data_IF_051949057851
#
_entry.id   IF_051949057851
#
_cell.length_a   1.000
_cell.length_b   1.000
_cell.length_c   1.000
_cell.angle_alpha   90.00
_cell.angle_beta   90.00
_cell.angle_gamma   90.00
#
_symmetry.space_group_name_H-M   'P 1'
#
loop_
_entity.id
_entity.type
_entity.pdbx_description
1 polymer ?
#
# COMPACT_ATOMS: atom_id res chain seq x y z
N UNK A 1 -8.21 -20.03 -9.38
CA UNK A 1 -7.37 -19.38 -8.04
C UNK A 1 -6.04 -20.35 -8.92
N UNK A 2 -4.91 -19.65 -9.31
CA UNK A 2 -3.57 -19.90 -9.27
C UNK A 2 -2.37 -19.85 -7.83
N UNK A 3 -2.37 -20.89 -7.47
CA UNK A 3 -1.46 -20.74 -6.04
C UNK A 3 -0.10 -20.52 -6.60
N UNK A 4 0.86 -19.37 -5.74
CA UNK A 4 1.74 -19.39 -6.32
C UNK A 4 2.82 -20.82 -5.23
N UNK A 5 3.99 -21.21 -5.64
CA UNK A 5 4.95 -21.58 -4.79
C UNK A 5 3.90 -23.25 -4.61
N UNK A 6 3.31 -24.13 -5.64
CA UNK A 6 3.06 -24.86 -5.61
C UNK A 6 4.27 -26.12 -5.95
N UNK A 7 5.05 -27.00 -5.01
CA UNK A 7 6.22 -27.73 -5.71
C UNK A 7 5.43 -28.60 -5.74
N UNK A 8 5.68 -29.77 -7.17
CA UNK A 8 5.18 -30.85 -7.27
C UNK A 8 5.90 -32.60 -6.84
N UNK A 9 5.27 -32.65 -6.38
CA UNK A 9 5.61 -33.48 -5.21
C UNK A 9 5.27 -34.27 -5.88
N UNK A 10 5.80 -35.73 -6.29
CA UNK A 10 5.67 -37.40 -6.82
C UNK A 10 4.52 -37.96 -5.40
N UNK A 11 3.50 -37.93 -5.61
CA UNK A 11 2.61 -38.83 -4.62
C UNK A 11 2.26 -39.93 -5.62
N UNK A 12 1.95 -41.00 -4.41
CA UNK A 12 1.25 -42.33 -5.04
C UNK A 12 0.29 -42.33 -5.32
N UNK A 13 -0.28 -43.44 -6.32
CA UNK A 13 -2.07 -43.20 -7.03
C UNK A 13 -2.83 -43.36 -5.80
N UNK A 14 -2.89 -44.03 -5.18
CA UNK A 14 -3.58 -44.02 -3.82
C UNK A 14 -3.76 -42.76 -3.07
N UNK A 15 -2.70 -42.07 -2.92
CA UNK A 15 -2.77 -40.66 -2.29
C UNK A 15 -3.14 -39.93 -3.03
N UNK A 16 -3.35 -39.81 -3.79
CA UNK A 16 -3.93 -38.93 -5.11
C UNK A 16 -4.94 -39.28 -5.17
N UNK A 17 -5.28 -40.51 -5.34
CA UNK A 17 -7.08 -40.55 -5.48
C UNK A 17 -7.69 -40.50 -3.98
N UNK A 18 -7.07 -40.65 -2.41
CA UNK A 18 -7.39 -40.13 -1.04
C UNK A 18 -7.50 -38.46 -1.48
N UNK A 19 -6.74 -37.99 -1.81
CA UNK A 19 -6.51 -36.24 -2.36
C UNK A 19 -8.09 -35.39 -2.92
N UNK A 20 -8.19 -36.23 -4.36
CA UNK A 20 -9.30 -36.13 -4.74
C UNK A 20 -10.35 -36.17 -4.52
N UNK A 21 -10.67 -37.63 -3.76
CA UNK A 21 -12.21 -37.41 -2.54
C UNK A 21 -12.18 -36.39 -2.03
N UNK A 22 -11.18 -36.28 -1.09
CA UNK A 22 -11.27 -35.16 -0.11
C UNK A 22 -11.36 -33.73 -0.50
N UNK A 23 -10.95 -33.08 -1.96
CA UNK A 23 -11.53 -32.41 -2.84
C UNK A 23 -12.84 -32.12 -3.25
N UNK A 24 -13.00 -33.16 -3.51
CA UNK A 24 -14.64 -33.51 -4.46
C UNK A 24 -15.33 -33.05 -2.87
N UNK A 25 -15.11 -33.51 -1.79
CA UNK A 25 -16.33 -33.32 -0.90
C UNK A 25 -16.34 -32.08 -0.62
N UNK A 26 -15.03 -31.47 -0.17
CA UNK A 26 -14.68 -30.14 0.18
C UNK A 26 -15.46 -29.14 -1.16
N UNK A 27 -15.29 -29.57 -2.07
CA UNK A 27 -16.18 -28.77 -3.48
C UNK A 27 -17.04 -29.00 -2.88
N UNK A 28 -18.13 -29.70 -3.09
CA UNK A 28 -19.40 -30.47 -2.85
C UNK A 28 -19.92 -29.33 -2.08
N UNK A 29 -19.48 -29.43 -0.18
CA UNK A 29 -19.80 -28.19 0.55
C UNK A 29 -19.93 -27.38 0.28
N UNK A 30 -18.84 -26.75 -0.35
CA UNK A 30 -18.42 -25.14 -0.35
C UNK A 30 -19.37 -24.98 -1.88
N UNK A 31 -20.26 -25.53 -2.61
CA UNK A 31 -20.68 -24.62 -3.59
C UNK A 31 -22.37 -24.59 -2.66
N UNK A 32 -22.78 -26.45 -1.84
CA UNK A 32 -23.92 -25.76 -1.14
C UNK A 32 -24.13 -24.71 -0.30
N UNK A 33 -23.23 -24.56 0.76
CA UNK A 33 -22.73 -23.18 1.45
C UNK A 33 -22.98 -22.05 0.27
N UNK A 34 -22.39 -22.13 -0.72
CA UNK A 34 -22.24 -20.74 -1.33
C UNK A 34 -23.58 -20.44 -2.25
N UNK A 35 -25.03 -21.73 -2.54
CA UNK A 35 -26.07 -22.03 -3.31
C UNK A 35 -26.51 -21.45 -1.90
N UNK A 36 -26.61 -21.48 -0.51
CA UNK A 36 -27.38 -20.86 0.55
C UNK A 36 -27.30 -19.53 1.03
N UNK A 37 -26.12 -18.95 1.18
CA UNK A 37 -25.58 -17.74 0.53
C UNK A 37 -26.26 -16.78 -0.21
N UNK A 38 -26.33 -17.19 -1.27
CA UNK A 38 -27.13 -16.64 -2.56
C UNK A 38 -28.40 -16.75 -1.89
N UNK A 39 -29.55 -17.81 -1.66
CA UNK A 39 -30.46 -17.91 -1.15
C UNK A 39 -31.19 -16.77 -0.38
N UNK A 40 -30.39 -16.73 0.89
CA UNK A 40 -30.68 -15.86 1.68
C UNK A 40 -30.18 -14.20 1.56
N UNK A 41 -29.34 -13.99 0.89
CA UNK A 41 -28.98 -12.63 0.21
C UNK A 41 -30.18 -12.14 -0.48
N UNK A 42 -30.51 -13.22 -1.93
CA UNK A 42 -31.80 -12.51 -2.19
C UNK A 42 -32.80 -12.41 -1.62
N UNK A 43 -33.46 -13.09 -0.28
CA UNK A 43 -34.53 -12.64 0.72
C UNK A 43 -34.14 -12.07 1.62
N UNK A 44 -32.62 -11.48 1.65
CA UNK A 44 -32.68 -10.53 2.91
C UNK A 44 -32.55 -11.14 3.96
N UNK A 45 -32.24 -12.07 4.21
CA UNK A 45 -32.38 -13.12 5.58
C UNK A 45 -30.96 -12.56 6.38
N UNK A 46 -31.05 -11.67 7.23
CA UNK A 46 -30.02 -11.11 7.92
C UNK A 46 -29.77 -11.70 9.65
N UNK A 47 -29.48 -12.88 9.67
CA UNK A 47 -29.78 -13.34 10.62
C UNK A 47 -28.42 -14.39 11.00
N UNK A 48 -27.82 -15.02 12.33
CA UNK A 48 -27.24 -15.67 12.97
C UNK A 48 -26.48 -16.87 11.72
N UNK A 49 -27.35 -17.60 11.33
CA UNK A 49 -27.40 -18.63 10.41
C UNK A 49 -26.08 -18.43 9.20
N UNK A 50 -26.63 -17.09 8.67
CA UNK A 50 -25.94 -16.39 7.37
C UNK A 50 -24.50 -16.01 7.86
N UNK A 51 -24.43 -15.82 9.06
CA UNK A 51 -22.85 -15.46 9.42
C UNK A 51 -21.81 -16.94 9.35
N UNK A 52 -22.74 -17.71 10.20
CA UNK A 52 -22.04 -18.69 10.60
C UNK A 52 -21.87 -19.63 9.33
N UNK A 53 -22.89 -19.48 7.81
CA UNK A 53 -22.51 -20.24 6.31
C UNK A 53 -21.42 -19.05 6.12
N UNK A 54 -21.49 -18.03 6.03
CA UNK A 54 -20.42 -17.20 5.62
C UNK A 54 -19.10 -17.22 6.24
N UNK A 55 -18.64 -17.86 7.28
CA UNK A 55 -17.40 -18.03 8.11
C UNK A 55 -16.80 -19.13 7.66
N UNK A 56 -17.65 -19.80 7.74
CA UNK A 56 -16.99 -21.50 7.03
C UNK A 56 -17.04 -21.18 5.52
N UNK A 57 -17.45 -20.45 4.86
CA UNK A 57 -16.89 -19.78 3.13
C UNK A 57 -15.92 -19.41 2.70
N UNK A 58 -15.83 -18.51 3.91
CA UNK A 58 -14.36 -17.23 3.69
C UNK A 58 -13.20 -18.21 4.63
N UNK A 59 -13.82 -18.65 5.61
CA UNK A 59 -12.00 -19.83 6.06
C UNK A 59 -11.70 -20.73 5.49
N UNK A 60 -12.29 -20.57 4.17
CA UNK A 60 -12.04 -21.76 3.09
C UNK A 60 -11.18 -20.56 2.17
N UNK A 61 -12.12 -19.52 1.93
CA UNK A 61 -11.67 -18.78 0.56
C UNK A 61 -11.75 -17.15 0.82
N UNK A 62 -10.67 -16.72 1.98
CA UNK A 62 -10.98 -15.26 2.17
C UNK A 62 -11.16 -14.08 1.14
N UNK A 63 -10.77 -14.28 -0.28
CA UNK A 63 -11.08 -13.46 -1.28
C UNK A 63 -12.19 -12.69 -2.14
N UNK A 64 -12.87 -13.41 -1.87
CA UNK A 64 -14.39 -13.57 -1.70
C UNK A 64 -14.90 -12.19 -1.18
N UNK A 65 -15.00 -10.87 -1.94
CA UNK A 65 -15.29 -10.02 -1.43
C UNK A 65 -16.56 -9.27 -1.19
N UNK A 66 -17.36 -10.52 -2.10
CA UNK A 66 -19.12 -10.26 -2.11
C UNK A 66 -19.15 -11.03 -1.02
N UNK A 67 -18.71 -11.68 -0.13
CA UNK A 67 -19.31 -12.57 1.30
C UNK A 67 -18.70 -11.31 2.42
N UNK A 68 -17.97 -10.56 2.21
CA UNK A 68 -17.32 -9.62 3.44
C UNK A 68 -18.67 -9.00 3.71
N UNK A 69 -18.99 -8.32 2.50
CA UNK A 69 -19.81 -7.27 1.92
C UNK A 69 -21.09 -7.60 2.90
N UNK A 70 -21.80 -8.42 2.32
CA UNK A 70 -23.02 -9.28 2.86
C UNK A 70 -23.04 -9.53 4.43
N UNK A 71 -21.70 -9.81 4.78
CA UNK A 71 -21.48 -10.08 6.75
C UNK A 71 -21.85 -8.62 7.08
N UNK A 72 -21.55 -7.82 6.56
CA UNK A 72 -21.42 -6.02 7.06
C UNK A 72 -22.84 -5.84 7.11
N UNK A 73 -23.56 -5.71 5.62
CA UNK A 73 -25.11 -5.98 5.69
C UNK A 73 -26.04 -6.60 6.58
N UNK A 74 -25.21 -7.37 7.08
CA UNK A 74 -26.11 -8.08 8.64
C UNK A 74 -25.55 -7.86 9.57
N UNK A 75 -24.33 -7.20 10.00
CA UNK A 75 -23.54 -6.98 11.21
C UNK A 75 -24.22 -5.28 11.77
N UNK A 76 -24.70 -4.80 10.34
CA UNK A 76 -25.44 -3.26 10.34
C UNK A 76 -26.62 -3.45 10.81
N UNK A 77 -27.60 -4.44 10.27
CA UNK A 77 -28.35 -4.98 10.40
C UNK A 77 -29.06 -5.19 12.00
N UNK A 78 -28.26 -6.27 12.38
CA UNK A 78 -28.62 -6.45 14.00
C UNK A 78 -27.71 -5.40 14.89
N UNK A 79 -27.11 -4.65 14.65
CA UNK A 79 -26.73 -3.29 15.18
C UNK A 79 -28.13 -2.68 15.62
N UNK A 80 -29.34 -2.75 14.91
CA UNK A 80 -30.61 -2.14 15.57
C UNK A 80 -31.16 -2.76 16.16
N UNK A 81 -31.08 -4.13 16.58
CA UNK A 81 -32.16 -4.68 17.15
C UNK A 81 -31.16 -5.24 18.30
N UNK A 82 -30.05 -5.42 18.64
CA UNK A 82 -29.20 -6.20 19.57
C UNK A 82 -28.63 -5.27 20.41
N UNK A 83 -28.63 -5.76 21.68
CA UNK A 83 -27.75 -4.59 22.77
C UNK A 83 -26.81 -4.19 22.13
N UNK A 84 -25.69 -3.43 22.95
CA UNK A 84 -24.62 -3.17 22.87
C UNK A 84 -23.28 -4.19 23.28
N UNK A 85 -23.70 -5.10 24.52
CA UNK A 85 -22.83 -5.87 24.98
C UNK A 85 -23.14 -7.12 23.46
N UNK A 86 -24.03 -7.59 23.34
CA UNK A 86 -24.50 -8.69 22.13
C UNK A 86 -23.45 -8.32 20.75
N UNK A 87 -23.36 -6.94 20.59
CA UNK A 87 -22.88 -6.53 19.09
C UNK A 87 -21.37 -6.30 19.69
N UNK A 88 -20.64 -6.11 20.55
CA UNK A 88 -19.34 -6.12 21.01
C UNK A 88 -18.82 -7.85 20.78
N UNK A 89 -20.17 -9.10 21.59
CA UNK A 89 -19.53 -9.72 21.33
C UNK A 89 -19.42 -10.48 19.83
N UNK A 90 -20.42 -9.78 19.12
CA UNK A 90 -20.17 -10.34 17.67
C UNK A 90 -19.14 -9.74 16.89
N UNK A 91 -18.66 -8.32 17.19
CA UNK A 91 -17.21 -8.11 16.78
C UNK A 91 -16.18 -8.23 17.23
N UNK A 92 -15.88 -9.13 18.70
CA UNK A 92 -15.11 -9.89 18.85
C UNK A 92 -15.26 -11.12 17.88
N UNK A 93 -16.01 -11.79 18.03
CA UNK A 93 -16.11 -13.33 17.15
C UNK A 93 -15.59 -12.60 15.26
N UNK A 94 -16.00 -11.45 14.75
CA UNK A 94 -15.41 -10.78 13.81
C UNK A 94 -13.86 -10.98 14.06
N UNK A 95 -13.55 -10.95 14.54
CA UNK A 95 -11.45 -10.47 15.15
C UNK A 95 -11.24 -11.85 14.76
N UNK A 96 -11.44 -12.53 15.37
CA UNK A 96 -11.10 -13.91 15.25
C UNK A 96 -11.45 -15.02 13.57
N UNK A 97 -12.57 -14.15 12.83
CA UNK A 97 -12.27 -14.62 11.80
C UNK A 97 -11.85 -14.27 11.04
N UNK A 98 -11.53 -13.32 10.88
CA UNK A 98 -10.11 -12.34 10.72
C UNK A 98 -9.04 -12.54 11.13
N UNK A 99 -8.28 -13.04 11.97
CA UNK A 99 -7.42 -13.85 12.52
C UNK A 99 -7.12 -15.02 11.80
N UNK A 100 -8.33 -16.21 11.94
CA UNK A 100 -8.24 -17.56 10.51
C UNK A 100 -8.79 -17.21 9.36
N UNK A 101 -8.94 -15.86 8.55
CA UNK A 101 -8.72 -15.59 7.22
C UNK A 101 -6.92 -15.87 6.87
N UNK A 102 -6.80 -14.61 8.01
CA UNK A 102 -5.41 -13.94 7.63
C UNK A 102 -4.15 -15.17 7.94
N UNK A 103 -4.82 -16.17 8.73
CA UNK A 103 -3.50 -17.11 9.36
C UNK A 103 -3.56 -18.28 7.92
N UNK A 104 -4.77 -18.46 6.97
CA UNK A 104 -4.84 -19.01 5.61
C UNK A 104 -4.58 -18.39 4.50
N UNK A 105 -4.39 -17.25 4.42
CA UNK A 105 -3.92 -16.62 3.43
C UNK A 105 -3.90 -14.60 3.92
N UNK A 106 -2.54 -14.92 4.96
CA UNK A 106 -1.71 -13.45 5.28
C UNK A 106 -1.85 -12.02 4.11
N UNK A 107 -2.01 -12.21 2.93
CA UNK A 107 -2.22 -11.36 1.29
C UNK A 107 -3.71 -11.01 1.09
N UNK A 108 -5.07 -11.56 1.51
CA UNK A 108 -6.13 -11.40 2.37
C UNK A 108 -6.32 -9.75 1.85
N UNK A 109 -6.76 -9.14 0.94
CA UNK A 109 -7.45 -7.91 0.97
C UNK A 109 -8.86 -7.82 1.82
N UNK A 110 -9.66 -8.81 1.26
CA UNK A 110 -10.57 -8.60 2.33
C UNK A 110 -10.45 -9.09 3.89
N UNK A 111 -9.98 -9.97 4.36
CA UNK A 111 -9.86 -10.21 5.63
C UNK A 111 -9.11 -8.67 6.31
N UNK A 112 -7.99 -8.10 5.62
CA UNK A 112 -7.71 -7.16 6.22
C UNK A 112 -8.47 -5.75 5.92
N UNK A 113 -9.01 -5.38 4.96
CA UNK A 113 -9.56 -4.34 4.63
C UNK A 113 -11.04 -4.59 5.83
N UNK A 114 -11.83 -5.94 5.74
CA UNK A 114 -13.18 -5.97 7.09
C UNK A 114 -12.30 -6.01 8.47
N UNK A 115 -11.15 -6.13 8.72
CA UNK A 115 -10.43 -6.03 9.76
C UNK A 115 -10.40 -4.42 10.26
N UNK A 116 -10.06 -3.69 9.29
CA UNK A 116 -9.94 -2.19 9.45
C UNK A 116 -11.49 -1.56 9.46
N UNK A 117 -12.76 -2.49 8.60
CA UNK A 117 -14.09 -1.52 9.04
C UNK A 117 -14.39 -2.31 10.99
N UNK A 118 -13.69 -3.19 10.78
CA UNK A 118 -14.66 -3.37 12.80
C UNK A 118 -13.42 -2.69 13.24
N UNK A 119 -12.56 -1.97 13.22
CA UNK A 119 -11.96 -0.87 13.77
C UNK A 119 -12.46 0.49 13.86
N UNK A 120 -13.80 0.87 12.79
CA UNK A 120 -14.21 1.59 12.82
C UNK A 120 -15.86 2.01 12.82
N UNK A 121 -15.91 0.51 13.66
CA UNK A 121 -17.47 -0.07 14.11
C UNK A 121 -17.72 -0.56 15.26
N UNK A 122 -16.23 -0.59 16.18
CA UNK A 122 -16.29 -1.15 17.91
C UNK A 122 -16.73 0.20 18.70
N UNK A 123 -17.35 -0.36 19.52
CA UNK A 123 -17.58 0.93 20.83
C UNK A 123 -16.24 1.46 20.95
N UNK A 124 -15.44 -0.03 21.36
CA UNK A 124 -13.81 0.39 22.21
C UNK A 124 -13.32 -0.39 21.41
N UNK A 125 -12.40 -0.12 20.25
CA UNK A 125 -11.34 -0.93 19.58
C UNK A 125 -10.19 -0.68 20.36
N UNK A 126 -9.81 -1.94 20.44
CA UNK A 126 -8.13 -1.96 21.29
C UNK A 126 -7.24 -2.07 20.68
N UNK A 127 -6.86 -0.65 20.16
CA UNK A 127 -5.60 -0.51 18.47
C UNK A 127 -4.19 -0.68 19.07
N UNK A 128 -4.15 -0.58 20.30
CA UNK A 128 -2.71 -1.03 20.94
C UNK A 128 -2.67 -2.31 20.79
N UNK A 129 -3.07 -3.98 20.91
CA UNK A 129 -3.29 -4.98 20.54
C UNK A 129 -3.53 -5.03 19.22
N UNK A 130 -3.78 -4.22 17.86
CA UNK A 130 -4.06 -4.22 17.23
C UNK A 130 -2.43 -3.80 16.52
N UNK A 131 -1.64 -3.23 17.08
CA UNK A 131 -0.02 -3.10 16.83
C UNK A 131 0.57 -4.11 17.40
N UNK A 132 0.35 -4.31 18.23
CA UNK A 132 1.10 -5.94 18.54
C UNK A 132 0.72 -6.97 17.62
N UNK A 133 -0.52 -7.22 17.03
CA UNK A 133 -0.78 -7.73 15.98
C UNK A 133 0.08 -7.59 14.89
N UNK A 134 0.16 -6.53 14.21
CA UNK A 134 1.34 -6.02 12.97
C UNK A 134 2.61 -6.49 13.49
N UNK A 135 3.19 -6.49 14.67
CA UNK A 135 4.06 -6.50 14.80
C UNK A 135 4.21 -8.11 14.79
N UNK A 136 3.90 -8.99 15.59
CA UNK A 136 3.60 -10.27 15.34
C UNK A 136 3.42 -10.84 13.44
N UNK A 137 2.75 -10.05 12.39
CA UNK A 137 2.67 -10.80 11.36
C UNK A 137 3.97 -9.77 10.64
N UNK A 138 4.75 -8.59 10.94
CA UNK A 138 5.91 -8.95 10.40
C UNK A 138 7.14 -9.58 10.46
N UNK A 139 6.87 -10.10 11.55
CA UNK A 139 7.56 -10.93 12.19
C UNK A 139 7.67 -12.39 11.68
N UNK A 140 6.25 -12.64 10.90
CA UNK A 140 6.22 -14.35 10.24
C UNK A 140 6.69 -13.84 8.73
N UNK A 141 6.15 -12.40 8.24
CA UNK A 141 6.56 -11.96 6.52
C UNK A 141 6.42 -10.42 6.98
N UNK A 142 8.09 -10.24 7.03
CA UNK A 142 8.52 -8.65 7.37
C UNK A 142 8.27 -7.76 5.79
N UNK A 143 7.52 -8.67 4.99
CA UNK A 143 7.48 -7.83 3.32
C UNK A 143 5.81 -8.12 3.19
N UNK A 144 5.28 -8.45 4.03
CA UNK A 144 3.61 -8.13 3.93
C UNK A 144 2.81 -6.70 3.80
N UNK A 145 3.21 -6.21 2.57
CA UNK A 145 2.95 -4.64 2.54
C UNK A 145 1.31 -4.04 3.04
N UNK A 146 0.83 -5.36 2.81
CA UNK A 146 -0.96 -5.46 3.58
C UNK A 146 -0.73 -5.14 5.07
N UNK A 147 0.23 -5.58 5.91
CA UNK A 147 0.43 -5.40 7.04
C UNK A 147 0.85 -4.26 7.60
N UNK A 148 1.79 -3.81 6.81
CA UNK A 148 2.57 -2.58 6.97
C UNK A 148 1.48 -1.34 6.64
N UNK A 149 0.11 -1.41 5.58
CA UNK A 149 -0.38 -0.48 5.42
C UNK A 149 -2.03 -0.72 6.48
N UNK A 150 -2.03 -1.46 7.28
CA UNK A 150 -2.95 -2.08 8.12
C UNK A 150 -1.88 -1.34 9.49
N UNK A 151 -0.92 -1.02 9.66
CA UNK A 151 0.14 -1.07 10.71
C UNK A 151 -0.25 0.36 10.54
N UNK A 152 0.25 1.41 9.33
CA UNK A 152 -0.05 2.79 9.31
C UNK A 152 -1.36 2.93 9.82
N UNK A 153 -2.65 2.65 9.53
CA UNK A 153 -3.94 2.96 9.77
C UNK A 153 -3.94 2.73 11.12
N UNK A 154 -3.32 1.92 11.74
CA UNK A 154 -3.54 2.23 13.68
C UNK A 154 -2.40 2.77 13.99
N UNK A 155 -1.45 2.80 14.12
CA UNK A 155 -0.82 4.15 14.44
C UNK A 155 -1.66 5.34 14.25
N UNK A 156 -1.82 5.79 12.98
CA UNK A 156 -2.41 7.17 12.36
C UNK A 156 -3.92 6.83 13.63
N UNK A 157 -4.60 6.01 14.23
CA UNK A 157 -5.47 5.85 14.65
C UNK A 157 -5.08 6.15 16.56
N UNK A 158 -4.16 5.65 16.13
CA UNK A 158 -3.17 5.94 17.98
C UNK A 158 -2.95 6.64 18.34
N UNK A 159 -2.16 7.66 17.51
CA UNK A 159 -1.83 9.64 17.48
C UNK A 159 0.01 9.00 17.69
N UNK A 160 0.50 7.40 17.08
CA UNK A 160 1.93 7.30 17.35
C UNK A 160 2.45 8.78 16.91
N UNK A 161 3.44 9.08 17.58
CA UNK A 161 4.32 9.93 16.82
C UNK A 161 5.36 9.90 15.85
N UNK A 162 5.65 10.27 14.58
CA UNK A 162 6.35 9.85 13.67
C UNK A 162 7.71 9.07 13.71
N UNK A 163 8.53 9.89 15.15
CA UNK A 163 9.15 9.49 15.53
C UNK A 163 9.29 8.05 16.51
N UNK A 164 8.40 7.77 16.80
CA UNK A 164 8.37 6.41 17.62
C UNK A 164 8.18 4.96 16.64
N UNK A 165 7.38 5.83 15.40
CA UNK A 165 7.23 4.91 14.30
C UNK A 165 8.93 4.43 13.59
N UNK A 166 9.52 5.51 13.11
CA UNK A 166 10.85 5.81 12.71
C UNK A 166 11.96 5.00 13.52
N UNK A 167 11.83 4.67 14.98
CA UNK A 167 12.74 3.73 15.90
C UNK A 167 12.19 2.45 15.11
N UNK A 168 10.81 2.09 15.32
CA UNK A 168 10.63 0.85 14.60
C UNK A 168 10.81 0.09 13.39
N UNK A 169 11.43 0.94 12.30
CA UNK A 169 11.87 0.99 10.96
C UNK A 169 13.48 0.46 11.54
N UNK A 170 14.22 1.59 12.26
CA UNK A 170 15.38 1.40 12.62
C UNK A 170 15.68 -0.02 13.11
N UNK A 171 14.66 -0.62 14.11
CA UNK A 171 14.85 -1.68 14.80
C UNK A 171 14.47 -3.41 13.67
N UNK A 172 13.47 -2.78 12.11
CA UNK A 172 13.20 -4.04 11.49
C UNK A 172 15.06 -3.91 10.46
N UNK A 173 15.19 -2.88 10.17
CA UNK A 173 16.55 -2.85 9.26
C UNK A 173 18.13 -3.29 10.25
N UNK A 174 17.50 -3.23 11.21
CA UNK A 174 18.73 -3.90 12.10
C UNK A 174 18.86 -5.97 12.31
N UNK A 175 17.05 -6.22 12.50
CA UNK A 175 16.77 -7.35 12.23
C UNK A 175 16.58 -8.20 10.57
N UNK A 176 16.90 -7.32 9.65
CA UNK A 176 17.12 -7.74 8.68
C UNK A 176 17.11 -6.15 7.04
N UNK A 177 18.13 -6.11 7.08
CA UNK A 177 18.71 -4.82 5.86
C UNK A 177 17.96 -4.84 4.65
N UNK A 178 17.79 -6.06 4.41
CA UNK A 178 16.52 -6.54 2.87
C UNK A 178 15.98 -6.31 3.15
N UNK A 179 15.30 -5.74 4.46
CA UNK A 179 13.34 -5.67 4.73
C UNK A 179 13.50 -4.16 3.88
N UNK A 180 13.02 -4.36 2.60
CA UNK A 180 12.34 -3.13 1.65
C UNK A 180 11.30 -2.38 2.64
N UNK A 181 10.55 -2.82 2.57
CA UNK A 181 9.38 -2.32 3.17
C UNK A 181 9.58 -1.18 4.29
N UNK A 182 10.92 -1.54 5.34
CA UNK A 182 11.09 -0.74 6.40
C UNK A 182 11.91 0.71 6.00
N UNK A 183 12.56 0.55 4.83
CA UNK A 183 13.49 1.37 4.34
C UNK A 183 11.85 2.19 3.20
N UNK A 184 11.56 1.84 2.79
CA UNK A 184 10.45 2.35 2.19
C UNK A 184 9.63 3.58 3.23
N UNK A 185 9.40 2.80 4.72
CA UNK A 185 8.33 3.52 5.41
C UNK A 185 9.16 4.50 6.51
N UNK A 186 10.92 4.34 6.51
CA UNK A 186 11.51 5.32 6.88
C UNK A 186 11.44 6.36 5.91
N UNK A 187 11.61 6.48 4.47
CA UNK A 187 11.74 7.03 3.49
C UNK A 187 10.19 8.07 3.65
N UNK A 188 9.61 8.21 4.74
CA UNK A 188 8.22 8.51 4.19
C UNK A 188 8.02 9.18 5.59
N UNK A 189 8.97 8.86 6.71
CA UNK A 189 8.70 8.95 8.08
C UNK A 189 9.75 10.24 8.28
N UNK A 190 11.12 10.42 8.21
CA UNK A 190 12.14 10.68 8.17
C UNK A 190 12.04 12.24 7.69
N UNK A 191 11.27 12.60 6.31
CA UNK A 191 10.79 14.33 6.32
C UNK A 191 10.06 15.03 7.31
N UNK A 192 9.18 14.25 8.04
CA UNK A 192 8.02 14.49 9.14
C UNK A 192 9.26 14.51 10.48
N UNK A 193 9.76 14.08 10.50
CA UNK A 193 10.99 14.08 11.83
C UNK A 193 12.09 14.62 11.80
N UNK A 194 12.86 14.91 10.54
CA UNK A 194 13.66 15.41 10.69
C UNK A 194 14.00 16.53 9.57
N UNK A 195 12.98 17.77 9.33
CA UNK A 195 12.41 18.49 7.92
C UNK A 195 14.03 19.22 7.52
N UNK A 196 14.38 19.19 6.23
CA UNK A 196 15.32 19.86 5.95
C UNK A 196 14.97 21.14 5.46
N UNK A 197 15.76 22.47 6.34
CA UNK A 197 15.09 23.77 5.98
C UNK A 197 15.38 24.40 4.82
N UNK A 198 16.58 23.95 4.01
CA UNK A 198 16.18 24.41 3.07
C UNK A 198 15.73 23.83 1.49
N UNK A 199 15.21 22.15 2.26
CA UNK A 199 14.05 22.31 1.06
C UNK A 199 14.51 21.66 -0.62
N UNK A 200 16.31 21.59 -0.20
CA UNK A 200 16.94 20.87 -1.09
C UNK A 200 17.45 19.34 -1.23
N UNK A 201 17.41 19.00 0.17
CA UNK A 201 17.72 17.05 0.65
C UNK A 201 16.45 16.88 1.08
N UNK A 202 16.31 15.48 1.10
CA UNK A 202 15.22 14.96 1.78
C UNK A 202 15.11 15.16 3.18
N UNK A 203 15.97 15.35 3.83
CA UNK A 203 16.13 15.78 5.61
C UNK A 203 17.48 16.16 5.85
N UNK A 204 16.99 16.93 6.64
CA UNK A 204 18.06 18.29 7.88
C UNK A 204 19.43 16.82 7.23
N UNK A 205 20.51 18.01 7.26
CA UNK A 205 22.11 17.50 7.25
C UNK A 205 22.68 16.27 8.04
N UNK A 206 22.28 16.81 9.06
CA UNK A 206 22.84 15.55 10.03
C UNK A 206 22.04 14.45 10.24
N UNK A 207 21.00 14.59 9.73
CA UNK A 207 20.16 12.80 9.70
C UNK A 207 20.84 12.48 8.16
N UNK A 208 20.39 13.15 7.19
CA UNK A 208 20.82 13.02 6.04
C UNK A 208 22.35 12.04 6.04
N UNK A 209 23.22 12.51 6.69
CA UNK A 209 24.81 12.16 7.25
C UNK A 209 24.76 10.75 7.51
N UNK A 210 23.74 10.19 8.85
CA UNK A 210 23.75 9.56 9.24
C UNK A 210 23.13 8.56 8.99
N UNK A 211 22.73 8.71 7.79
CA UNK A 211 21.68 7.70 6.65
C UNK A 211 22.02 7.36 5.44
N UNK A 212 22.84 8.37 5.32
CA UNK A 212 24.53 7.95 4.26
C UNK A 212 25.24 6.63 4.76
N UNK A 213 25.47 6.61 5.95
CA UNK A 213 26.35 5.58 6.48
C UNK A 213 25.54 4.52 6.68
N UNK A 214 24.76 4.80 7.04
CA UNK A 214 23.82 3.54 7.64
C UNK A 214 23.14 1.97 6.30
N UNK A 215 23.26 3.25 5.00
CA UNK A 215 22.87 2.89 3.93
C UNK A 215 24.29 1.93 3.49
N UNK A 216 24.86 2.55 2.95
CA UNK A 216 26.33 1.90 2.95
C UNK A 216 26.81 0.94 3.49
N UNK A 217 26.57 1.07 4.88
CA UNK A 217 26.90 -0.18 5.69
C UNK A 217 26.21 -1.49 5.26
N UNK A 218 24.83 -1.27 5.02
CA UNK A 218 24.07 -2.22 4.24
C UNK A 218 23.87 -2.63 3.03
N UNK A 219 24.52 -1.58 2.54
CA UNK A 219 25.07 -1.97 0.70
C UNK A 219 26.20 -2.75 0.66
N UNK A 220 27.31 -2.43 1.41
CA UNK A 220 28.41 -3.52 1.34
C UNK A 220 28.17 -4.65 2.44
N UNK A 221 27.41 -5.12 3.10
CA UNK A 221 26.90 -6.30 4.01
C UNK A 221 26.72 -7.03 2.92
N UNK A 222 25.76 -6.75 1.99
CA UNK A 222 25.02 -7.30 0.89
C UNK A 222 25.04 -6.70 -0.27
N UNK A 223 25.72 -6.53 -1.34
CA UNK A 223 25.86 -5.82 -2.46
C UNK A 223 24.73 -6.41 -3.52
N UNK A 224 24.31 -7.44 -3.43
CA UNK A 224 23.20 -7.88 -4.06
C UNK A 224 21.43 -7.46 -4.06
N UNK A 225 21.40 -7.14 -2.24
CA UNK A 225 19.97 -6.30 -1.48
C UNK A 225 19.93 -5.25 -2.63
N UNK A 226 19.06 -5.14 -3.10
CA UNK A 226 18.55 -3.46 -3.92
C UNK A 226 17.94 -2.73 -3.09
N UNK A 227 17.49 -3.10 -2.11
CA UNK A 227 16.62 -2.43 -1.20
C UNK A 227 17.20 -1.15 -0.43
N UNK A 228 18.49 -1.21 0.21
CA UNK A 228 19.56 -0.54 0.40
C UNK A 228 19.76 0.64 -0.98
N UNK A 229 20.62 0.17 -1.98
CA UNK A 229 20.63 1.05 -3.23
C UNK A 229 19.62 1.79 -3.72
N UNK A 230 18.12 1.15 -3.55
CA UNK A 230 16.71 2.21 -4.22
C UNK A 230 17.04 3.34 -2.57
N UNK A 231 17.33 2.82 -1.68
CA UNK A 231 17.01 3.65 -0.70
C UNK A 231 18.29 4.73 -0.37
N UNK A 232 19.24 4.54 -0.92
CA UNK A 232 20.54 5.26 -1.02
C UNK A 232 20.04 6.37 -2.62
N UNK A 233 19.87 5.92 -3.48
CA UNK A 233 18.73 6.66 -4.60
C UNK A 233 18.07 7.85 -3.86
N UNK A 234 17.03 7.67 -3.02
CA UNK A 234 16.26 8.28 -2.67
C UNK A 234 16.77 9.51 -1.84
N UNK A 235 18.24 9.21 -0.89
CA UNK A 235 18.83 10.11 -0.07
C UNK A 235 19.63 10.94 -0.92
N UNK A 236 20.11 10.52 -1.99
CA UNK A 236 21.18 11.38 -3.22
C UNK A 236 19.84 12.28 -4.06
N UNK A 237 18.65 12.19 -4.27
CA UNK A 237 17.92 12.40 -4.81
C UNK A 237 17.38 13.78 -4.23
N UNK A 238 17.59 14.90 -5.14
CA UNK A 238 17.15 16.58 -5.00
C UNK A 238 15.83 16.50 -5.05
N UNK A 239 14.98 17.33 -3.78
CA UNK A 239 13.63 17.15 -3.45
C UNK A 239 13.30 18.88 -4.44
N UNK A 240 14.06 19.46 -4.43
CA UNK A 240 13.89 20.47 -5.03
C UNK A 240 12.90 20.31 -6.58
N UNK A 241 11.41 20.86 -6.91
CA UNK A 241 11.03 21.16 -8.12
C UNK A 241 11.56 22.35 -8.86
N UNK A 242 12.76 22.18 -9.13
CA UNK A 242 13.25 23.20 -9.55
C UNK A 242 12.11 24.33 -10.13
N UNK A 243 12.22 25.33 -9.94
CA UNK A 243 11.32 26.37 -10.64
C UNK A 243 11.66 26.20 -12.46
N UNK A 244 10.71 26.53 -13.18
CA UNK A 244 11.04 26.32 -14.59
C UNK A 244 11.89 27.40 -14.78
N UNK A 245 13.11 27.31 -15.78
CA UNK A 245 14.39 28.29 -15.82
C UNK A 245 15.05 27.76 -16.88
N UNK A 246 14.61 29.23 -18.06
CA UNK A 246 15.66 29.28 -19.54
C UNK A 246 16.85 28.77 -19.04
N UNK A 247 17.18 27.88 -19.67
CA UNK A 247 18.75 26.98 -19.72
C UNK A 247 19.04 27.40 -21.24
N UNK A 248 18.90 27.85 -21.91
CA UNK A 248 19.21 28.13 -23.21
C UNK A 248 18.29 29.62 -23.97
N UNK A 249 18.84 30.10 -24.49
CA UNK A 249 17.49 30.89 -25.74
C UNK A 249 18.98 30.92 -27.17
N UNK A 250 17.64 30.66 -28.17
CA UNK A 250 18.74 31.22 -29.50
C UNK A 250 17.93 31.80 -30.49
N UNK A 251 18.23 32.29 -31.62
CA UNK A 251 17.39 32.92 -32.65
C UNK A 251 18.37 32.16 -34.16
N UNK A 252 17.66 31.64 -34.96
CA UNK A 252 18.30 31.30 -36.60
C UNK A 252 18.56 32.45 -37.56
N UNK A 253 19.56 32.42 -38.07
CA UNK A 253 20.85 33.45 -38.69
C UNK A 253 19.04 33.16 -39.78
N UNK A 254 18.66 34.65 -40.36
CA UNK A 254 16.97 34.69 -40.84
C UNK A 254 15.81 34.41 -40.94
N UNK A 255 15.82 34.44 -39.43
CA UNK A 255 14.39 33.85 -38.50
C UNK A 255 14.27 35.12 -37.62
N UNK A 256 12.66 35.14 -37.70
CA UNK A 256 11.89 35.84 -36.87
C UNK A 256 12.00 35.33 -35.53
N UNK A 257 11.91 34.09 -35.27
CA UNK A 257 11.82 33.62 -34.12
C UNK A 257 12.84 32.96 -33.34
N UNK A 258 12.37 33.58 -31.75
CA UNK A 258 12.89 33.30 -30.63
C UNK A 258 12.66 31.60 -30.26
N UNK A 259 13.90 31.29 -30.06
CA UNK A 259 13.73 29.55 -29.41
C UNK A 259 13.87 29.52 -27.73
N UNK A 260 13.42 29.20 -26.84
CA UNK A 260 13.68 29.24 -25.58
C UNK A 260 14.03 27.87 -24.81
N UNK A 261 14.72 27.24 -24.25
CA UNK A 261 14.87 25.74 -23.92
C UNK A 261 14.72 26.07 -22.70
N UNK A 262 13.87 24.93 -21.59
CA UNK A 262 14.13 25.36 -20.10
C UNK A 262 14.29 23.83 -19.50
N UNK A 263 15.19 23.93 -18.47
CA UNK A 263 14.93 22.94 -17.18
C UNK A 263 14.01 21.75 -17.12
N UNK A 264 12.83 21.75 -17.18
CA UNK A 264 12.00 20.90 -17.55
C UNK A 264 10.35 21.26 -18.58
N UNK A 265 9.53 20.13 -19.00
CA UNK A 265 8.73 20.56 -19.72
C UNK A 265 7.44 21.77 -19.69
N UNK A 266 7.19 22.80 -20.24
CA UNK A 266 6.84 23.78 -20.04
C UNK A 266 5.50 24.43 -21.21
N UNK A 267 4.01 24.42 -20.80
CA UNK A 267 2.91 24.77 -21.22
C UNK A 267 2.96 26.08 -22.04
N UNK A 268 2.82 26.46 -22.59
CA UNK A 268 1.90 27.98 -23.19
C UNK A 268 1.70 28.75 -22.28
N UNK A 269 0.64 27.96 -21.49
CA UNK A 269 0.11 28.30 -20.45
C UNK A 269 0.80 29.16 -19.32
N UNK A 270 2.08 28.33 -18.98
CA UNK A 270 2.80 28.64 -17.74
C UNK A 270 4.15 29.61 -17.67
N UNK A 271 3.73 30.27 -19.63
CA UNK A 271 4.22 31.40 -19.91
C UNK A 271 3.70 32.62 -19.51
N UNK A 272 4.04 33.59 -18.85
CA UNK A 272 3.15 34.91 -19.22
C UNK A 272 4.70 35.78 -19.82
N UNK A 273 4.24 36.56 -21.25
CA UNK A 273 5.46 37.51 -21.68
C UNK A 273 5.11 38.79 -20.92
N UNK A 274 6.03 39.15 -20.08
CA UNK A 274 6.26 40.13 -19.89
C UNK A 274 6.15 41.50 -21.13
N UNK A 275 5.27 42.06 -21.50
CA UNK A 275 5.08 42.66 -22.54
C UNK A 275 6.01 43.34 -23.74
N UNK A 276 6.07 43.15 -24.79
CA UNK A 276 7.12 44.38 -25.37
C UNK A 276 6.73 45.34 -26.18
N UNK A 277 7.31 46.46 -25.86
CA UNK A 277 7.36 47.46 -27.10
C UNK A 277 7.63 46.75 -28.19
N UNK A 278 5.82 46.56 -29.11
CA UNK A 278 6.23 46.52 -30.83
C UNK A 278 6.69 45.00 -31.09
N UNK A 279 5.88 43.94 -30.60
CA UNK A 279 5.74 42.86 -30.74
C UNK A 279 3.52 42.32 -30.70
N UNK A 280 3.74 42.55 -32.62
CA UNK A 280 1.86 42.59 -32.56
C UNK A 280 1.06 41.58 -32.81
N UNK A 281 1.91 40.51 -32.71
CA UNK A 281 1.10 38.98 -32.99
C UNK A 281 2.14 37.65 -33.00
N UNK A 282 3.11 38.09 -31.67
CA UNK A 282 3.37 36.59 -31.34
C UNK A 282 2.71 35.25 -30.84
N UNK A 283 2.65 34.40 -31.67
CA UNK A 283 1.91 32.86 -30.97
C UNK A 283 2.70 32.30 -30.72
N UNK A 284 2.81 31.66 -29.12
CA UNK A 284 3.44 30.82 -28.14
C UNK A 284 3.37 29.37 -28.94
N UNK A 285 3.50 29.01 -29.40
CA UNK A 285 3.77 26.76 -29.28
C UNK A 285 4.88 26.56 -28.31
N UNK A 286 4.60 25.36 -28.27
CA UNK A 286 5.67 24.72 -27.66
C UNK A 286 5.55 23.21 -27.94
N UNK A 287 6.71 22.73 -28.52
CA UNK A 287 6.89 21.68 -29.09
C UNK A 287 7.66 20.56 -28.50
N UNK A 288 7.04 19.79 -27.54
CA UNK A 288 6.81 18.53 -26.69
C UNK A 288 8.17 18.06 -27.79
N UNK A 289 9.57 17.74 -27.82
CA UNK A 289 10.08 16.80 -28.43
C UNK A 289 9.82 15.20 -27.38
N UNK A 290 9.67 14.42 -28.47
CA UNK A 290 9.64 12.83 -28.08
C UNK A 290 11.21 12.42 -27.77
N UNK A 291 11.51 12.16 -27.23
CA UNK A 291 13.35 11.56 -27.39
C UNK A 291 13.50 11.26 -28.55
N UNK A 292 14.72 11.68 -28.66
CA UNK A 292 15.40 11.82 -30.26
C UNK A 292 15.23 12.07 -31.94
N UNK A 293 14.49 13.57 -31.54
CA UNK A 293 14.59 14.47 -32.34
C UNK A 293 14.80 15.70 -32.03
N UNK A 294 15.65 16.35 -32.25
CA UNK A 294 16.24 17.38 -32.44
C UNK A 294 14.84 18.65 -32.93
N UNK A 295 14.04 19.04 -32.53
CA UNK A 295 12.35 20.12 -32.47
C UNK A 295 12.60 21.47 -32.01
N UNK A 296 12.35 22.54 -33.08
CA UNK A 296 11.40 23.19 -33.05
C UNK A 296 10.96 23.88 -32.28
N UNK A 297 10.06 25.13 -32.14
CA UNK A 297 9.62 25.71 -31.60
C UNK A 297 8.66 27.06 -32.22
N UNK A 298 7.35 26.92 -32.86
CA UNK A 298 6.81 27.91 -33.84
C UNK A 298 6.39 28.57 -33.16
#
# INVERSE_FOLDING_TARGET
YFQHGQAKIKTSEAEKEKKKRQREAKVKAYNEGMEKFYTKRKNKEYDEEALTILSDLLSANPDIYTLWNFRKEIILKLKESKTCEEIVSLLNSELKLTEICLRCNPKSYGAWFHRQWLMDNMPNPNLAQELELCTKYLKLDERNFHCWDYRRFVVSRLGVPPADELAYTTTKIEENFSNYSSWHYRSKLLPLVHPDPSTVRPIDEKTHLEELEMVLNAAFTDPNDQSAWFYQRWLLGCRTKSKPRVVQAFVSSGATELYLAFNQSVAPSDIKLLEPTNLSSSKITTVNAQPMSTVLVR
#
